data_IF_025088377655
#
_entry.id   IF_025088377655
#
_cell.length_a   1.000
_cell.length_b   1.000
_cell.length_c   1.000
_cell.angle_alpha   90.00
_cell.angle_beta   90.00
_cell.angle_gamma   90.00
#
_symmetry.space_group_name_H-M   'P 1'
#
loop_
_entity.id
_entity.type
_entity.pdbx_description
1 polymer ?
#
# COMPACT_ATOMS: atom_id res chain seq x y z
N UNK A 1 16.23 20.39 -1.06
CA UNK A 1 15.75 20.76 0.32
C UNK A 1 14.02 20.26 -0.26
N UNK A 2 13.61 19.14 0.45
CA UNK A 2 12.02 19.19 0.50
C UNK A 2 11.52 19.99 1.37
N UNK A 3 10.59 19.83 0.32
CA UNK A 3 9.26 21.03 1.42
C UNK A 3 8.08 20.77 1.07
N UNK A 4 7.03 21.18 1.58
CA UNK A 4 5.68 20.48 1.81
C UNK A 4 4.97 19.89 -0.06
N UNK A 5 5.46 20.76 -0.45
CA UNK A 5 5.53 20.89 -2.31
C UNK A 5 6.46 20.68 -3.12
N UNK A 6 7.51 19.60 -3.26
CA UNK A 6 8.83 19.12 -3.59
C UNK A 6 8.08 18.42 -5.10
N UNK A 7 9.45 18.03 -5.69
CA UNK A 7 9.60 17.20 -6.81
C UNK A 7 9.39 15.66 -6.01
N UNK A 8 9.83 15.22 -4.77
CA UNK A 8 10.18 14.14 -4.40
C UNK A 8 8.16 13.58 -3.70
N UNK A 9 7.95 14.83 -3.08
CA UNK A 9 6.60 14.41 -2.67
C UNK A 9 5.49 14.37 -3.64
N UNK A 10 5.71 15.12 -4.90
CA UNK A 10 4.82 14.76 -5.48
C UNK A 10 5.32 13.57 -6.59
N UNK A 11 6.30 13.11 -6.39
CA UNK A 11 6.86 11.50 -7.10
C UNK A 11 6.48 10.35 -6.15
N UNK A 12 6.46 11.15 -4.93
CA UNK A 12 5.69 10.06 -3.71
C UNK A 12 3.76 10.23 -4.05
N UNK A 13 3.58 11.05 -4.04
CA UNK A 13 2.11 11.39 -4.79
C UNK A 13 1.36 10.52 -5.88
N UNK A 14 2.20 10.87 -6.73
CA UNK A 14 2.08 10.36 -8.29
C UNK A 14 1.88 8.74 -8.15
N UNK A 15 3.21 8.59 -7.52
CA UNK A 15 3.28 7.06 -7.48
C UNK A 15 2.41 6.51 -6.47
N UNK A 16 1.86 6.94 -5.27
CA UNK A 16 0.90 6.19 -4.83
C UNK A 16 -0.31 6.00 -5.28
N UNK A 17 -0.84 7.32 -5.94
CA UNK A 17 -2.19 7.38 -7.16
C UNK A 17 -1.95 5.82 -7.98
N UNK A 18 -0.51 6.28 -8.48
CA UNK A 18 -0.61 5.33 -10.03
C UNK A 18 -1.09 3.69 -9.24
N UNK A 19 -0.15 3.16 -7.93
CA UNK A 19 -0.10 1.81 -7.72
C UNK A 19 -2.24 1.80 -6.61
N UNK A 20 -2.60 2.56 -6.20
CA UNK A 20 -4.14 2.46 -5.88
C UNK A 20 -4.90 2.63 -7.00
N UNK A 21 -4.59 3.26 -8.26
CA UNK A 21 -5.59 2.77 -9.52
C UNK A 21 -5.09 1.96 -10.17
N UNK A 22 -3.63 1.03 -9.38
CA UNK A 22 -3.56 -0.15 -10.27
C UNK A 22 -4.47 -1.42 -9.52
N UNK A 23 -4.43 -0.91 -8.22
CA UNK A 23 -5.35 -2.14 -7.11
C UNK A 23 -6.59 -1.84 -7.87
N UNK A 24 -7.77 -0.47 -7.85
CA UNK A 24 -8.41 -0.24 -7.90
C UNK A 24 -9.28 -1.23 -9.11
N UNK A 25 -8.46 -0.87 -10.18
CA UNK A 25 -8.89 -1.26 -11.81
C UNK A 25 -8.47 -3.30 -11.60
N UNK A 26 -7.70 -3.95 -10.94
CA UNK A 26 -7.70 -4.87 -10.58
C UNK A 26 -8.57 -5.62 -9.72
N UNK A 27 -9.24 -4.60 -9.20
CA UNK A 27 -10.92 -5.07 -7.82
C UNK A 27 -11.97 -5.55 -9.54
N UNK A 28 -11.84 -4.44 -9.91
CA UNK A 28 -12.78 -4.13 -11.46
C UNK A 28 -13.11 -5.44 -12.14
N UNK A 29 -11.58 -5.74 -12.60
CA UNK A 29 -11.14 -6.87 -13.57
C UNK A 29 -11.93 -8.04 -12.52
N UNK A 30 -11.84 -8.44 -11.25
CA UNK A 30 -12.00 -9.35 -10.61
C UNK A 30 -13.55 -9.40 -10.67
N UNK A 31 -14.09 -8.34 -10.46
CA UNK A 31 -15.93 -8.31 -10.00
C UNK A 31 -16.77 -7.67 -10.93
N UNK A 32 -16.11 -7.16 -12.40
CA UNK A 32 -16.99 -6.94 -13.66
C UNK A 32 -17.04 -7.65 -14.37
N UNK A 33 -18.25 -7.95 -15.32
CA UNK A 33 -17.67 -8.06 -16.52
C UNK A 33 -18.21 -7.08 -17.81
N UNK A 34 -18.13 -8.05 -18.87
CA UNK A 34 -18.62 -7.29 -20.22
C UNK A 34 -17.40 -5.63 -20.45
N UNK A 35 -18.48 -4.98 -21.10
CA UNK A 35 -17.17 -3.75 -21.53
C UNK A 35 -16.23 -3.45 -20.32
N UNK A 36 -17.04 -2.94 -19.27
CA UNK A 36 -16.07 -2.48 -17.86
C UNK A 36 -15.12 -3.39 -17.72
N UNK A 37 -15.18 -4.73 -17.31
CA UNK A 37 -13.85 -5.58 -17.03
C UNK A 37 -12.98 -5.58 -18.32
N UNK A 38 -13.38 -5.28 -19.43
CA UNK A 38 -12.49 -5.37 -20.58
C UNK A 38 -11.77 -3.65 -20.33
N UNK A 39 -12.09 -2.54 -20.18
CA UNK A 39 -11.49 -1.30 -19.96
C UNK A 39 -10.71 -1.38 -18.71
N UNK A 40 -11.12 -2.04 -17.24
CA UNK A 40 -10.47 -2.52 -16.55
C UNK A 40 -8.93 -3.01 -16.28
N UNK A 41 -9.23 -3.89 -17.57
CA UNK A 41 -8.46 -5.03 -17.78
C UNK A 41 -7.04 -3.96 -18.23
N UNK A 42 -7.12 -3.47 -19.59
CA UNK A 42 -6.38 -2.37 -20.36
C UNK A 42 -6.06 -1.34 -19.10
N UNK A 43 -6.85 -0.55 -18.44
CA UNK A 43 -6.00 0.40 -17.40
C UNK A 43 -4.69 -0.29 -16.13
N UNK A 44 -5.73 -1.63 -15.95
CA UNK A 44 -4.58 -2.64 -14.97
C UNK A 44 -3.24 -3.24 -15.68
N UNK A 45 -3.13 -2.89 -17.20
CA UNK A 45 -1.95 -3.25 -17.73
C UNK A 45 -1.41 -2.36 -17.98
N UNK A 46 -1.67 -0.88 -18.29
CA UNK A 46 -0.94 0.27 -18.23
C UNK A 46 -0.35 1.07 -17.09
N UNK A 47 -1.42 0.41 -15.77
CA UNK A 47 -0.83 1.16 -14.41
C UNK A 47 0.06 -0.05 -13.69
N UNK A 48 0.44 -1.21 -14.22
CA UNK A 48 1.33 -2.48 -13.42
C UNK A 48 2.17 -1.91 -14.11
N UNK A 49 2.74 -1.37 -15.31
CA UNK A 49 3.91 -0.65 -16.24
C UNK A 49 4.29 0.63 -15.10
N UNK A 50 3.33 1.29 -15.07
CA UNK A 50 3.49 2.87 -14.14
C UNK A 50 3.91 2.03 -13.07
N UNK A 51 3.41 1.36 -12.22
CA UNK A 51 3.34 0.96 -11.31
C UNK A 51 4.97 0.81 -10.42
N UNK A 52 5.29 -0.12 -11.65
CA UNK A 52 6.72 -1.03 -11.52
C UNK A 52 7.76 0.86 -11.87
N UNK A 53 7.66 1.55 -12.60
CA UNK A 53 8.72 2.29 -13.24
C UNK A 53 8.65 3.45 -12.37
N UNK A 54 7.33 3.71 -11.34
CA UNK A 54 7.27 4.64 -10.51
C UNK A 54 7.96 4.13 -9.20
N UNK A 55 7.65 2.86 -8.82
CA UNK A 55 8.40 2.42 -7.52
C UNK A 55 9.99 2.25 -7.91
N UNK A 56 10.39 1.43 -8.69
CA UNK A 56 11.84 1.95 -9.24
C UNK A 56 12.34 3.03 -8.64
N UNK A 57 11.76 4.44 -9.31
CA UNK A 57 11.81 5.98 -9.59
C UNK A 57 11.95 5.96 -7.80
N UNK A 58 10.82 5.92 -7.39
CA UNK A 58 10.73 6.18 -6.34
C UNK A 58 11.80 5.28 -4.78
N UNK A 59 11.95 4.60 -5.08
CA UNK A 59 13.07 3.73 -4.05
C UNK A 59 14.47 4.58 -4.10
N UNK A 60 14.87 4.42 -5.58
CA UNK A 60 15.77 5.41 -6.18
C UNK A 60 16.13 6.79 -5.15
N UNK A 61 14.69 7.05 -5.58
CA UNK A 61 14.93 8.79 -5.28
C UNK A 61 14.92 8.72 -3.75
N UNK A 62 14.53 8.22 -3.32
CA UNK A 62 14.11 7.69 -1.61
C UNK A 62 15.73 7.27 -1.12
N UNK A 63 16.32 7.06 -1.56
CA UNK A 63 17.96 6.46 -1.74
C UNK A 63 18.63 7.70 -1.37
N UNK A 64 18.67 8.37 -1.96
CA UNK A 64 19.41 10.01 -2.14
C UNK A 64 18.87 10.57 -1.18
N UNK A 65 17.55 11.03 -1.14
CA UNK A 65 16.86 12.13 -0.37
C UNK A 65 16.82 11.89 1.07
N UNK A 66 16.26 10.38 1.60
CA UNK A 66 16.06 10.25 3.03
C UNK A 66 17.60 9.80 3.55
N UNK A 67 18.39 10.79 4.34
CA UNK A 67 19.80 9.98 4.78
C UNK A 67 19.12 8.96 5.96
N UNK A 68 18.24 9.44 6.81
CA UNK A 68 17.33 8.39 7.72
C UNK A 68 17.05 6.66 7.35
N UNK A 69 16.47 6.81 6.22
CA UNK A 69 16.42 5.86 5.35
C UNK A 69 17.44 4.51 5.32
N UNK A 70 18.69 5.69 4.41
CA UNK A 70 19.88 4.97 4.28
C UNK A 70 20.66 4.15 5.71
N UNK A 71 20.79 4.80 6.95
CA UNK A 71 21.24 4.77 8.19
C UNK A 71 20.25 3.41 8.80
N UNK A 72 18.67 3.77 8.96
CA UNK A 72 18.44 2.48 9.08
C UNK A 72 18.18 1.15 8.65
N UNK A 73 18.30 0.98 6.93
CA UNK A 73 18.48 -0.24 6.14
C UNK A 73 20.10 -0.62 6.24
N UNK A 74 20.73 0.17 7.14
CA UNK A 74 22.58 0.23 7.32
C UNK A 74 22.52 -1.16 8.23
N UNK A 75 21.68 0.04 9.63
CA UNK A 75 22.18 -0.63 10.84
C UNK A 75 21.15 -2.04 10.93
N UNK A 76 20.02 -1.79 10.01
CA UNK A 76 19.17 -3.20 10.69
C UNK A 76 19.23 -3.80 9.06
N UNK A 77 19.83 -4.79 8.64
CA UNK A 77 19.61 -5.30 7.20
C UNK A 77 18.34 -5.92 6.99
N UNK A 78 18.06 -6.92 7.77
CA UNK A 78 17.02 -7.58 7.83
C UNK A 78 15.39 -7.15 7.39
N UNK A 79 15.30 -5.58 7.42
CA UNK A 79 14.36 -4.43 6.86
C UNK A 79 14.59 -4.35 5.52
N UNK A 80 15.47 -5.20 4.53
CA UNK A 80 15.62 -5.06 3.11
C UNK A 80 14.26 -6.48 2.51
N UNK A 81 13.90 -7.08 3.67
CA UNK A 81 13.01 -7.85 3.11
C UNK A 81 11.42 -7.36 2.79
N UNK A 82 11.33 -6.46 3.67
CA UNK A 82 10.05 -5.37 3.32
C UNK A 82 9.95 -4.89 1.84
N UNK A 83 11.14 -3.78 1.17
CA UNK A 83 10.84 -3.61 -0.12
C UNK A 83 10.77 -4.76 -1.14
N UNK A 84 11.85 -5.65 -0.83
CA UNK A 84 11.85 -6.80 -1.71
C UNK A 84 10.29 -7.96 -1.68
N UNK A 85 9.59 -7.97 -0.25
CA UNK A 85 8.39 -8.51 -0.83
C UNK A 85 7.33 -7.51 -1.29
N UNK A 86 7.96 -6.57 -1.50
CA UNK A 86 6.79 -5.48 -2.18
C UNK A 86 6.77 -5.48 -3.66
N UNK A 87 8.43 -5.70 -3.71
CA UNK A 87 8.48 -5.74 -5.00
C UNK A 87 8.07 -7.10 -5.43
N UNK A 88 8.58 -8.25 -5.09
CA UNK A 88 7.60 -9.23 -5.24
C UNK A 88 6.44 -9.78 -5.50
N UNK A 89 5.79 -9.03 -4.43
CA UNK A 89 4.23 -8.55 -5.05
C UNK A 89 3.48 -8.45 -6.15
N UNK A 90 4.08 -7.23 -6.44
CA UNK A 90 4.00 -6.01 -7.91
C UNK A 90 4.06 -7.26 -8.69
N UNK A 91 5.26 -7.65 -8.63
CA UNK A 91 5.35 -8.84 -9.72
C UNK A 91 4.38 -9.51 -9.88
N UNK A 92 4.11 -10.41 -8.96
CA UNK A 92 2.74 -11.39 -8.41
C UNK A 92 1.68 -10.80 -9.09
N UNK A 93 0.92 -9.76 -8.91
CA UNK A 93 -0.32 -9.33 -9.38
C UNK A 93 -0.08 -9.30 -10.82
N UNK A 94 0.96 -8.43 -11.32
CA UNK A 94 1.16 -8.47 -12.87
C UNK A 94 1.46 -9.89 -13.66
N UNK A 95 1.84 -10.87 -13.02
CA UNK A 95 1.72 -12.23 -13.49
C UNK A 95 0.40 -13.11 -13.55
N UNK A 96 -0.41 -12.80 -12.18
CA UNK A 96 -1.36 -13.60 -11.97
C UNK A 96 -2.36 -12.93 -12.55
N UNK A 97 -2.63 -11.41 -13.41
CA UNK A 97 -3.49 -10.63 -13.91
C UNK A 97 -3.14 -11.45 -15.67
N UNK A 98 -1.70 -12.20 -16.07
CA UNK A 98 -1.65 -12.67 -17.31
C UNK A 98 -1.85 -13.58 -17.65
N UNK A 99 -2.02 -14.64 -16.30
CA UNK A 99 -2.56 -15.73 -16.03
C UNK A 99 -3.83 -15.59 -15.63
N UNK A 100 -4.92 -14.52 -15.91
CA UNK A 100 -6.52 -14.08 -16.04
C UNK A 100 -6.63 -14.93 -14.47
N UNK A 101 -5.57 -14.99 -13.72
CA UNK A 101 -6.43 -14.98 -11.97
C UNK A 101 -6.49 -13.69 -11.34
N UNK A 102 -7.85 -13.26 -11.84
CA UNK A 102 -7.93 -11.91 -11.37
C UNK A 102 -8.02 -11.59 -10.15
N UNK A 103 -8.75 -12.40 -8.93
CA UNK A 103 -8.83 -12.34 -7.50
C UNK A 103 -7.62 -12.30 -6.90
N UNK A 104 -6.80 -13.59 -6.90
CA UNK A 104 -5.05 -13.53 -6.55
C UNK A 104 -4.39 -12.26 -6.73
N UNK A 105 -4.47 -11.85 -8.37
CA UNK A 105 -3.38 -10.73 -8.34
C UNK A 105 -3.71 -9.31 -8.16
N UNK A 106 -5.51 -9.11 -7.66
CA UNK A 106 -5.88 -8.29 -6.45
C UNK A 106 -5.21 -8.31 -5.14
N UNK A 107 -5.53 -9.65 -4.69
CA UNK A 107 -4.61 -9.34 -3.33
C UNK A 107 -3.11 -9.39 -3.17
N UNK A 108 -2.53 -9.56 -4.38
CA UNK A 108 -0.97 -9.67 -4.54
C UNK A 108 -0.58 -7.75 -4.62
N UNK A 109 -1.63 -7.17 -4.82
CA UNK A 109 -1.43 -5.90 -5.08
C UNK A 109 -1.62 -5.47 -3.80
N UNK A 110 -2.72 -5.47 -3.55
CA UNK A 110 -2.77 -5.39 -1.43
C UNK A 110 -1.37 -5.81 -0.88
N UNK A 111 -1.09 -6.60 -1.17
CA UNK A 111 -0.27 -7.20 -0.41
C UNK A 111 1.35 -5.93 -0.72
N UNK A 112 1.24 -5.79 -1.66
CA UNK A 112 2.19 -4.54 -2.17
C UNK A 112 2.30 -3.48 -2.03
N UNK A 113 0.54 -2.74 -1.46
CA UNK A 113 0.68 -1.35 -0.71
C UNK A 113 0.64 -2.39 0.39
N UNK A 114 0.33 -2.65 1.61
CA UNK A 114 1.28 -3.81 2.78
C UNK A 114 2.08 -3.58 2.96
N UNK A 115 3.06 -3.42 2.23
CA UNK A 115 4.83 -3.39 2.31
C UNK A 115 5.41 -2.43 1.51
N UNK A 116 4.69 -2.07 0.76
CA UNK A 116 5.19 -0.30 0.62
C UNK A 116 5.27 0.82 1.61
N UNK A 117 3.91 0.25 2.24
CA UNK A 117 3.66 1.73 3.85
C UNK A 117 4.28 0.75 4.59
N UNK A 118 5.02 -0.11 5.26
CA UNK A 118 5.65 -0.71 6.21
C UNK A 118 7.22 -0.72 5.60
N UNK A 119 7.83 -0.59 4.37
CA UNK A 119 8.91 -0.21 4.08
C UNK A 119 8.86 1.05 4.63
N UNK A 120 8.14 2.26 4.61
CA UNK A 120 7.96 3.43 4.64
C UNK A 120 8.40 3.86 5.97
N UNK A 121 7.59 3.12 7.20
CA UNK A 121 7.38 3.09 8.27
C UNK A 121 8.75 2.80 8.75
N UNK A 122 9.33 1.56 8.76
CA UNK A 122 10.54 0.90 8.91
C UNK A 122 11.77 1.95 8.29
N UNK A 123 11.84 2.22 7.94
CA UNK A 123 12.88 3.39 6.87
C UNK A 123 13.00 4.59 8.00
N UNK A 124 11.99 5.02 8.61
CA UNK A 124 12.20 5.95 9.47
C UNK A 124 11.88 5.59 10.51
N UNK A 125 11.77 4.38 11.28
CA UNK A 125 11.44 4.52 12.83
C UNK A 125 12.92 4.27 13.45
N UNK A 126 13.01 5.15 14.30
CA UNK A 126 11.92 4.76 15.25
C UNK A 126 11.50 6.13 15.43
N UNK A 127 11.84 7.06 14.43
CA UNK A 127 10.69 8.22 14.32
C UNK A 127 9.42 8.06 13.61
N UNK A 128 8.84 9.00 13.88
CA UNK A 128 7.45 9.26 13.58
C UNK A 128 7.58 10.50 12.26
N UNK A 129 7.88 11.98 12.98
CA UNK A 129 7.73 13.02 12.53
C UNK A 129 9.55 13.35 12.33
N UNK A 130 10.64 13.33 11.57
CA UNK A 130 11.60 14.11 11.95
C UNK A 130 11.49 15.82 11.90
N UNK A 131 12.09 16.07 12.32
CA UNK A 131 12.54 17.38 12.24
C UNK A 131 13.57 18.06 11.40
N UNK A 132 13.72 19.02 11.62
CA UNK A 132 14.54 20.21 10.77
C UNK A 132 16.11 19.91 11.70
N UNK A 133 15.49 20.02 13.13
CA UNK A 133 16.91 20.42 13.71
C UNK A 133 16.95 19.05 14.51
N UNK A 134 17.30 17.79 14.89
CA UNK A 134 17.32 16.24 15.16
C UNK A 134 16.67 16.42 16.62
N UNK A 135 16.98 17.69 17.79
CA UNK A 135 16.76 17.54 18.94
C UNK A 135 15.18 17.98 18.69
N UNK A 136 14.41 18.25 17.69
CA UNK A 136 13.10 18.22 17.86
C UNK A 136 12.40 16.84 16.89
N UNK A 137 13.43 15.62 17.19
CA UNK A 137 12.52 14.47 16.13
C UNK A 137 11.43 14.00 17.34
N UNK A 138 10.28 13.78 16.63
CA UNK A 138 9.14 13.14 16.99
C UNK A 138 9.36 11.88 16.89
N UNK A 139 9.80 11.04 17.96
CA UNK A 139 9.69 9.56 18.35
C UNK A 139 8.43 8.85 18.72
N UNK A 140 8.66 7.43 19.04
CA UNK A 140 7.67 6.88 19.46
C UNK A 140 7.71 6.70 21.24
N UNK A 141 8.38 7.17 21.56
CA UNK A 141 9.66 7.52 22.88
C UNK A 141 9.32 9.06 23.54
N UNK A 142 8.79 9.90 22.66
CA UNK A 142 8.56 10.97 23.32
C UNK A 142 7.29 11.69 22.75
N UNK A 143 6.81 11.06 21.54
CA UNK A 143 5.70 11.33 21.51
C UNK A 143 4.50 10.37 21.76
N UNK A 144 4.72 9.13 22.40
CA UNK A 144 3.66 8.00 22.80
C UNK A 144 2.99 8.71 24.15
N UNK A 145 1.89 8.09 24.26
CA UNK A 145 1.09 8.37 25.56
C UNK A 145 1.35 7.50 26.68
N UNK A 146 1.44 7.87 28.14
CA UNK A 146 1.90 6.72 29.09
C UNK A 146 1.12 5.23 28.88
N UNK A 147 2.15 4.32 29.78
CA UNK A 147 2.05 3.28 29.78
C UNK A 147 0.60 2.55 29.71
N UNK A 148 -0.25 3.05 30.85
CA UNK A 148 -1.76 2.88 31.17
C UNK A 148 -2.51 3.54 29.71
N UNK A 149 -2.24 4.09 29.50
CA UNK A 149 -3.05 5.01 28.17
C UNK A 149 -3.01 3.53 27.09
N UNK A 150 -1.43 3.58 26.80
CA UNK A 150 -1.33 2.63 25.40
C UNK A 150 -1.73 1.11 25.70
N UNK A 151 -1.63 0.36 27.19
CA UNK A 151 -2.53 -0.61 27.82
C UNK A 151 -3.90 -0.45 27.36
N UNK A 152 -4.67 0.09 27.85
CA UNK A 152 -6.25 0.96 27.79
C UNK A 152 -6.59 0.11 26.17
N UNK A 153 -5.29 1.17 25.45
CA UNK A 153 -5.50 1.74 23.86
C UNK A 153 -5.61 -0.11 23.05
N UNK A 154 -4.57 -1.03 23.94
CA UNK A 154 -4.03 -2.36 23.36
C UNK A 154 -5.70 -3.31 23.60
N UNK A 155 -6.29 -2.97 25.28
CA UNK A 155 -7.36 -3.80 25.18
C UNK A 155 -8.64 -3.47 24.13
N UNK A 156 -8.97 -2.68 23.71
CA UNK A 156 -9.74 -2.21 23.03
C UNK A 156 -9.24 -2.21 21.49
N UNK A 157 -8.07 -2.43 21.46
CA UNK A 157 -8.30 -2.21 19.74
C UNK A 157 -7.71 -3.94 19.43
N UNK A 158 -7.87 -4.74 20.16
CA UNK A 158 -7.84 -6.18 19.79
C UNK A 158 -9.25 -6.61 19.56
N UNK A 159 -10.08 -6.71 20.39
CA UNK A 159 -11.58 -6.71 19.72
C UNK A 159 -12.00 -5.93 18.78
N UNK A 160 -11.79 -4.67 18.77
CA UNK A 160 -11.88 -3.50 17.60
C UNK A 160 -11.82 -4.14 16.18
N UNK A 161 -10.39 -4.79 16.46
CA UNK A 161 -9.43 -5.04 14.82
C UNK A 161 -10.05 -6.70 14.59
N UNK A 162 -10.75 -7.17 15.24
CA UNK A 162 -11.51 -8.32 15.21
C UNK A 162 -12.64 -8.18 14.74
N UNK A 163 -13.50 -7.71 15.37
CA UNK A 163 -14.59 -7.54 15.12
C UNK A 163 -14.78 -6.71 13.45
N UNK A 164 -13.76 -5.94 12.89
CA UNK A 164 -13.77 -5.41 11.82
C UNK A 164 -13.34 -6.40 10.99
N UNK A 165 -12.41 -7.16 11.31
CA UNK A 165 -12.29 -8.14 10.34
C UNK A 165 -13.11 -9.07 10.04
N UNK A 166 -13.99 -9.66 11.01
CA UNK A 166 -15.22 -10.06 10.88
C UNK A 166 -16.48 -9.80 10.55
N UNK A 167 -16.87 -8.59 10.00
CA UNK A 167 -17.67 -7.88 9.56
C UNK A 167 -17.00 -7.54 7.76
N UNK A 168 -15.50 -7.47 7.52
CA UNK A 168 -15.11 -7.30 6.06
C UNK A 168 -15.06 -9.01 5.67
N UNK A 169 -14.97 -9.85 6.36
CA UNK A 169 -15.39 -11.39 6.20
C UNK A 169 -16.54 -11.31 5.70
N UNK A 170 -17.61 -11.01 6.52
CA UNK A 170 -19.15 -11.33 6.08
C UNK A 170 -19.30 -10.84 4.56
N UNK A 171 -18.90 -9.09 4.61
CA UNK A 171 -19.49 -8.54 3.82
C UNK A 171 -18.37 -8.89 2.11
N UNK A 172 -17.55 -8.95 2.22
CA UNK A 172 -16.76 -9.86 0.98
C UNK A 172 -17.56 -11.27 0.62
N UNK A 173 -18.00 -11.57 1.28
CA UNK A 173 -18.71 -13.44 1.02
C UNK A 173 -20.41 -13.18 0.79
N UNK A 174 -20.78 -11.99 1.40
CA UNK A 174 -22.26 -11.69 0.94
C UNK A 174 -22.41 -11.52 -0.58
N UNK A 175 -21.30 -10.18 -0.90
CA UNK A 175 -21.31 -9.73 -2.57
C UNK A 175 -21.55 -10.79 -3.41
N UNK A 176 -21.66 -10.80 -5.04
CA UNK A 176 -21.64 -11.29 -5.66
C UNK A 176 -20.39 -11.20 -6.33
N UNK A 177 -20.16 -12.48 -6.98
CA UNK A 177 -18.57 -12.93 -7.61
C UNK A 177 -18.63 -11.81 -9.01
N UNK A 178 -19.28 -11.46 -9.44
CA UNK A 178 -19.53 -10.35 -10.33
C UNK A 178 -20.80 -10.07 -10.51
N UNK A 179 -20.66 -8.35 -10.77
CA UNK A 179 -21.45 -7.43 -11.10
C UNK A 179 -21.59 -7.21 -12.42
N UNK A 180 -22.86 -7.33 -12.90
CA UNK A 180 -23.61 -6.96 -14.34
C UNK A 180 -23.72 -5.95 -14.66
N UNK A 181 -23.42 -5.02 -15.63
CA UNK A 181 -24.33 -3.79 -16.14
C UNK A 181 -25.62 -4.08 -16.65
N UNK A 182 -25.83 -5.34 -17.36
CA UNK A 182 -27.25 -5.71 -17.60
C UNK A 182 -28.34 -5.83 -16.03
N UNK A 183 -28.30 -5.62 -15.01
CA UNK A 183 -29.17 -5.61 -14.09
C UNK A 183 -29.74 -4.58 -13.68
N UNK A 184 -29.91 -3.66 -14.13
CA UNK A 184 -30.39 -2.21 -14.42
C UNK A 184 -31.46 -2.20 -15.04
N UNK A 185 -32.28 -3.27 -15.67
CA UNK A 185 -33.57 -3.29 -16.02
C UNK A 185 -34.62 -4.13 -15.27
N UNK A 186 -34.20 -4.61 -13.79
CA UNK A 186 -34.70 -4.97 -12.90
C UNK A 186 -35.37 -4.87 -11.66
N UNK A 187 -34.59 -3.70 -11.56
CA UNK A 187 -34.72 -2.72 -10.14
C UNK A 187 -35.19 -0.87 -10.55
#
# INVERSE_FOLDING_TARGET
QTGILDWYTILSGVTSATFLLHHGALWLVAKTDGRVQQHARQAAAWLWFGSIGLTVIILTASWYVQPLARTSFSETPWKIILPLAAVLSLLASGYLRWKNKNMPAFLCSGLFIYFVIFTGAAAIYPNILPGLNPEYHLTIYNTSPGPEKLTTTLYWWIPGILLVGVYFTILFRSLPAVISASSEEDH
#
